data_IF_749141863200
#
_entry.id   IF_749141863200
#
_cell.length_a   1.000
_cell.length_b   1.000
_cell.length_c   1.000
_cell.angle_alpha   90.00
_cell.angle_beta   90.00
_cell.angle_gamma   90.00
#
_symmetry.space_group_name_H-M   'P 1'
#
loop_
_entity.id
_entity.type
_entity.pdbx_description
1 polymer ?
#
# COMPACT_ATOMS: atom_id res chain seq x y z
N UNK A 1 -7.24 -0.21 10.48
CA UNK A 1 -4.95 0.18 10.43
C UNK A 1 -4.74 -0.03 11.97
N UNK A 2 -4.81 0.84 12.87
CA UNK A 2 -4.21 1.05 13.87
C UNK A 2 -4.41 -0.19 15.12
N UNK A 3 -5.29 -1.13 14.48
CA UNK A 3 -5.21 -2.13 15.72
C UNK A 3 -3.82 -3.16 14.60
N UNK A 4 -3.96 -3.33 13.83
CA UNK A 4 -3.11 -4.10 12.70
C UNK A 4 -1.50 -3.18 13.02
N UNK A 5 -1.24 -2.56 12.75
CA UNK A 5 -0.02 -1.48 13.11
C UNK A 5 0.47 -1.46 14.57
N UNK A 6 -0.50 -1.89 15.64
CA UNK A 6 0.19 -2.03 17.06
C UNK A 6 0.58 -3.52 17.11
N UNK A 7 0.01 -4.26 16.27
CA UNK A 7 0.79 -5.41 16.33
C UNK A 7 2.31 -5.90 15.38
N UNK A 8 2.50 -4.69 14.59
CA UNK A 8 3.86 -4.58 13.57
C UNK A 8 4.40 -3.82 14.32
N UNK A 9 3.89 -2.92 15.54
CA UNK A 9 5.37 -2.35 15.83
C UNK A 9 5.75 -3.21 17.27
N UNK A 10 4.51 -3.95 17.72
CA UNK A 10 5.44 -5.44 18.70
C UNK A 10 6.42 -6.47 18.07
N UNK A 11 5.91 -6.43 16.68
CA UNK A 11 6.80 -8.10 16.25
C UNK A 11 8.14 -7.18 15.29
N UNK A 12 8.14 -6.21 14.68
CA UNK A 12 9.21 -5.35 13.77
C UNK A 12 9.50 -3.96 14.06
N UNK A 13 9.11 -3.65 15.19
CA UNK A 13 9.44 -1.68 15.78
C UNK A 13 9.06 -0.59 14.90
N UNK A 14 8.11 -1.28 13.91
CA UNK A 14 7.89 -0.53 12.91
C UNK A 14 6.54 -1.00 11.76
N UNK A 15 5.49 -0.19 11.35
CA UNK A 15 4.14 -0.59 10.37
C UNK A 15 4.54 0.42 9.06
N UNK A 16 3.75 -0.58 8.32
CA UNK A 16 3.72 0.08 7.01
C UNK A 16 3.14 0.89 6.37
N UNK A 17 3.47 2.06 5.31
CA UNK A 17 2.64 3.04 5.12
C UNK A 17 1.79 2.84 3.54
N UNK A 18 2.03 1.47 3.06
CA UNK A 18 1.20 0.82 1.85
C UNK A 18 0.03 -0.02 2.65
N UNK A 19 -1.26 0.18 2.42
CA UNK A 19 -2.04 -1.05 2.34
C UNK A 19 -3.06 -0.90 1.17
N UNK A 20 -3.92 -2.19 1.12
CA UNK A 20 -4.96 -2.78 -0.04
C UNK A 20 -6.18 -2.78 0.77
N UNK A 21 -6.79 -2.04 0.58
CA UNK A 21 -8.12 -2.30 1.04
C UNK A 21 -9.20 -3.17 0.21
N UNK A 22 -9.52 -4.51 1.05
CA UNK A 22 -10.17 -5.66 1.56
C UNK A 22 -10.89 -5.83 0.19
N UNK A 23 -11.00 -6.53 -0.75
CA UNK A 23 -12.08 -6.55 -1.95
C UNK A 23 -11.66 -5.60 -2.80
N UNK A 24 -11.01 -4.88 -2.76
CA UNK A 24 -10.23 -3.40 -3.39
C UNK A 24 -11.85 -2.54 -3.53
N UNK A 25 -12.50 -2.50 -1.95
CA UNK A 25 -13.70 -2.21 -2.30
C UNK A 25 -13.62 -0.81 -1.41
N UNK A 26 -13.35 0.45 -1.99
CA UNK A 26 -13.03 2.33 -1.07
C UNK A 26 -14.04 2.88 -1.79
N UNK A 27 -14.45 3.43 -0.87
CA UNK A 27 -14.80 5.23 -1.22
C UNK A 27 -14.06 6.33 -0.69
N UNK A 28 -14.59 7.68 -1.45
CA UNK A 28 -14.22 8.61 -0.49
C UNK A 28 -13.73 8.75 0.67
N UNK A 29 -14.54 8.32 1.69
CA UNK A 29 -14.60 8.33 3.32
C UNK A 29 -13.52 7.38 3.57
N UNK A 30 -13.39 6.56 2.83
CA UNK A 30 -12.25 5.02 2.99
C UNK A 30 -11.15 5.92 2.83
N UNK A 31 -10.80 6.44 1.57
CA UNK A 31 -9.85 7.27 1.04
C UNK A 31 -9.16 8.34 1.98
N UNK A 32 -10.28 8.99 2.31
CA UNK A 32 -9.98 9.87 3.58
C UNK A 32 -9.54 9.58 4.60
N UNK A 33 -9.51 8.58 5.42
CA UNK A 33 -9.46 8.11 6.33
C UNK A 33 -7.97 7.41 6.42
N UNK A 34 -8.02 6.98 5.69
CA UNK A 34 -6.14 6.56 4.93
C UNK A 34 -5.57 7.34 4.33
N UNK A 35 -5.73 8.72 4.20
CA UNK A 35 -4.82 9.56 3.57
C UNK A 35 -4.26 10.44 4.69
N UNK A 36 -5.54 10.56 6.01
CA UNK A 36 -5.33 10.91 7.30
C UNK A 36 -4.49 10.35 7.96
N UNK A 37 -4.56 8.99 7.95
CA UNK A 37 -3.73 8.21 8.64
C UNK A 37 -2.25 7.55 8.07
N UNK A 38 -2.10 8.66 6.85
CA UNK A 38 -1.13 9.01 6.35
C UNK A 38 -0.84 7.41 5.12
N UNK A 39 -1.31 6.63 4.40
CA UNK A 39 -1.27 5.97 4.07
C UNK A 39 -1.36 5.95 2.62
N UNK A 40 -0.30 5.07 1.68
CA UNK A 40 -0.67 4.79 0.12
C UNK A 40 -1.74 4.08 -0.10
N UNK A 41 -2.77 4.10 -0.71
CA UNK A 41 -3.72 2.92 -0.93
C UNK A 41 -3.09 2.24 -2.70
N UNK A 42 -3.30 1.01 -2.01
CA UNK A 42 -2.75 0.52 -3.73
C UNK A 42 -3.66 -0.82 -3.93
N UNK A 43 -4.03 -0.39 -5.37
CA UNK A 43 -5.35 -1.26 -6.04
C UNK A 43 -4.39 -2.51 -6.92
N UNK A 44 -4.94 -2.79 -8.00
CA UNK A 44 -4.08 -3.73 -9.43
C UNK A 44 -5.12 -3.28 -10.43
N UNK A 45 -3.55 -3.60 -11.64
CA UNK A 45 -3.77 -3.51 -12.31
C UNK A 45 -4.01 -4.90 -13.59
N UNK A 46 -3.84 -5.65 -12.99
CA UNK A 46 -3.63 -7.41 -13.18
C UNK A 46 -4.50 -8.16 -12.12
N UNK A 47 -5.78 -8.39 -12.09
CA UNK A 47 -6.26 -9.28 -11.22
C UNK A 47 -6.14 -10.83 -11.49
N UNK A 48 -5.95 -11.64 -10.81
CA UNK A 48 -5.41 -13.00 -11.79
C UNK A 48 -7.07 -13.91 -11.86
N UNK A 49 -7.36 -13.30 -10.46
CA UNK A 49 -8.76 -14.24 -9.99
C UNK A 49 -8.12 -15.80 -9.29
N UNK A 50 -7.49 -15.90 -8.85
CA UNK A 50 -6.92 -17.70 -8.90
C UNK A 50 -7.24 -17.96 -7.39
N UNK A 51 -8.08 -17.15 -6.95
CA UNK A 51 -9.53 -16.83 -5.59
C UNK A 51 -10.32 -18.00 -6.74
N UNK A 52 -10.56 -18.29 -7.56
CA UNK A 52 -11.35 -18.60 -8.48
C UNK A 52 -11.29 -20.10 -9.36
N UNK A 53 -10.05 -19.98 -9.63
CA UNK A 53 -8.94 -20.83 -10.44
C UNK A 53 -8.05 -21.91 -9.23
N UNK A 54 -8.59 -21.32 -8.18
CA UNK A 54 -7.68 -22.50 -7.41
C UNK A 54 -7.70 -24.26 -7.38
N UNK A 55 -7.95 -24.62 -8.41
CA UNK A 55 -7.89 -26.16 -8.82
C UNK A 55 -6.86 -26.30 -9.00
N UNK A 56 -6.00 -27.67 -9.04
CA UNK A 56 -4.37 -27.43 -10.05
C UNK A 56 -4.62 -27.44 -11.49
N UNK A 57 -5.67 -27.66 -12.05
CA UNK A 57 -6.11 -27.83 -13.50
C UNK A 57 -6.86 -26.47 -13.99
N UNK A 58 -7.03 -26.20 -13.33
CA UNK A 58 -7.28 -24.53 -13.37
C UNK A 58 -6.37 -23.29 -13.37
N UNK A 59 -5.30 -23.75 -13.60
CA UNK A 59 -4.12 -22.50 -13.53
C UNK A 59 -3.93 -21.58 -14.56
N UNK A 60 -4.06 -22.54 -15.58
CA UNK A 60 -4.19 -21.72 -16.95
C UNK A 60 -5.02 -20.55 -17.19
N UNK A 61 -6.26 -20.78 -16.71
CA UNK A 61 -7.14 -19.64 -16.69
C UNK A 61 -6.90 -18.21 -16.03
N UNK A 62 -6.43 -18.61 -14.90
CA UNK A 62 -5.75 -17.65 -14.13
C UNK A 62 -4.08 -16.81 -14.96
N UNK A 63 -3.30 -17.81 -15.46
CA UNK A 63 -1.90 -17.38 -16.42
C UNK A 63 -2.49 -16.67 -17.48
N UNK A 64 -3.85 -17.01 -17.99
CA UNK A 64 -3.87 -16.02 -19.39
C UNK A 64 -4.49 -14.49 -18.84
N UNK A 65 -5.01 -14.79 -18.06
CA UNK A 65 -5.69 -13.33 -17.73
C UNK A 65 -4.33 -12.50 -16.90
N UNK A 66 -3.47 -12.85 -16.50
CA UNK A 66 -2.16 -12.40 -16.45
C UNK A 66 -1.40 -12.32 -17.52
N UNK A 67 -1.45 -12.96 -18.45
CA UNK A 67 -0.42 -12.97 -19.51
C UNK A 67 -1.46 -11.85 -20.58
N UNK A 68 -2.06 -11.84 -20.58
CA UNK A 68 -3.50 -10.65 -21.63
C UNK A 68 -3.79 -9.31 -20.87
N UNK A 69 -3.48 -9.22 -19.47
CA UNK A 69 -3.54 -7.75 -19.01
C UNK A 69 -1.75 -7.11 -18.76
N UNK A 70 -0.85 -7.50 -18.69
CA UNK A 70 0.47 -7.69 -18.68
C UNK A 70 0.69 -7.28 -20.16
N UNK A 71 0.26 -7.99 -21.34
CA UNK A 71 0.80 -7.22 -22.68
C UNK A 71 -0.19 -6.10 -22.63
N UNK A 72 -1.53 -5.73 -22.12
CA UNK A 72 -2.06 -4.22 -22.16
C UNK A 72 -1.05 -3.08 -21.51
N UNK A 73 -0.28 -3.26 -20.89
CA UNK A 73 0.54 -2.24 -19.82
C UNK A 73 0.42 -2.55 -18.34
N UNK A 74 -0.44 -3.59 -17.84
CA UNK A 74 -0.50 -3.87 -16.74
C UNK A 74 1.35 -3.87 -16.30
N UNK A 75 0.67 -3.44 -14.01
CA UNK A 75 2.56 -3.77 -14.01
C UNK A 75 2.22 -4.18 -12.13
N UNK A 76 0.68 -3.99 -11.47
CA UNK A 76 0.54 -4.43 -10.00
C UNK A 76 -0.16 -5.24 -10.02
N UNK A 77 0.32 -6.47 -9.80
CA UNK A 77 -0.23 -8.25 -10.12
C UNK A 77 -1.46 -8.62 -8.44
N UNK A 78 -2.67 -8.56 -8.42
CA UNK A 78 -2.89 -9.39 -7.10
C UNK A 78 -3.22 -10.85 -7.75
N UNK A 79 -2.83 -11.43 -6.11
CA UNK A 79 -2.45 -13.20 -6.60
C UNK A 79 -2.39 -13.20 -4.65
N UNK A 80 -2.80 -14.27 -4.23
CA UNK A 80 -3.51 -14.78 -2.87
C UNK A 80 -2.38 -15.93 -2.25
N UNK A 81 -1.70 -15.64 -1.73
CA UNK A 81 -0.41 -16.77 -1.25
C UNK A 81 -1.00 -17.35 0.06
N UNK A 82 -2.09 -17.52 0.30
CA UNK A 82 -2.84 -17.98 1.10
C UNK A 82 -3.56 -19.36 0.51
N UNK A 83 -3.32 -19.53 -0.75
CA UNK A 83 -4.11 -20.68 -1.93
C UNK A 83 -2.31 -21.08 -2.34
N UNK A 84 -2.56 -22.37 -2.19
CA UNK A 84 -1.45 -23.63 -2.37
C UNK A 84 -1.32 -23.67 -3.71
N UNK A 85 -2.32 -23.90 -4.88
CA UNK A 85 -2.04 -23.40 -6.14
C UNK A 85 -1.66 -22.34 -6.60
N UNK A 86 -1.74 -20.78 -6.14
CA UNK A 86 -1.48 -19.78 -6.68
C UNK A 86 0.48 -20.23 -6.38
N UNK A 87 1.01 -20.55 -4.60
CA UNK A 87 2.16 -20.55 -4.46
C UNK A 87 2.98 -21.16 -5.52
N UNK A 88 1.80 -22.59 -5.50
CA UNK A 88 2.62 -23.62 -6.46
C UNK A 88 3.18 -24.04 -7.84
N UNK A 89 2.05 -23.33 -8.31
CA UNK A 89 1.83 -23.37 -9.68
C UNK A 89 1.53 -22.49 -10.59
N UNK A 90 1.46 -21.27 -10.26
CA UNK A 90 0.67 -19.81 -10.63
C UNK A 90 1.92 -19.40 -10.76
N UNK A 91 2.68 -18.86 -9.45
CA UNK A 91 3.26 -18.01 -9.14
C UNK A 91 4.75 -18.19 -10.41
N UNK A 92 5.10 -19.19 -10.18
CA UNK A 92 6.55 -19.64 -10.96
C UNK A 92 6.11 -19.90 -12.54
N UNK A 93 4.93 -19.62 -12.73
CA UNK A 93 4.81 -19.77 -14.62
C UNK A 93 4.75 -17.96 -14.55
N UNK A 94 4.40 -16.99 -13.87
CA UNK A 94 3.96 -15.45 -13.89
C UNK A 94 5.30 -14.81 -14.08
N UNK A 95 6.23 -15.73 -13.26
CA UNK A 95 7.99 -14.58 -13.24
C UNK A 95 8.21 -14.97 -14.47
N UNK A 96 8.31 -16.21 -15.42
CA UNK A 96 8.79 -16.77 -16.33
C UNK A 96 8.49 -16.19 -17.56
N UNK A 97 7.07 -15.32 -17.49
CA UNK A 97 6.93 -14.09 -18.27
C UNK A 97 7.43 -12.84 -17.79
N UNK A 98 7.56 -12.38 -16.39
CA UNK A 98 8.38 -11.31 -16.38
C UNK A 98 9.64 -11.22 -16.70
N UNK A 99 10.29 -9.69 -16.75
CA UNK A 99 11.50 -9.22 -16.91
C UNK A 99 11.90 -8.65 -15.69
N UNK A 100 11.60 -8.51 -15.15
CA UNK A 100 11.94 -7.81 -13.43
C UNK A 100 10.66 -8.41 -12.79
N UNK A 101 11.23 -8.46 -11.40
CA UNK A 101 9.92 -8.06 -9.99
C UNK A 101 10.86 -7.29 -9.03
N UNK A 102 9.50 -6.45 -8.86
CA UNK A 102 10.44 -5.21 -7.82
C UNK A 102 9.27 -4.96 -6.84
N UNK A 103 9.27 -4.42 -5.47
CA UNK A 103 8.82 -3.93 -4.22
C UNK A 103 7.65 -3.14 -5.20
N UNK A 104 6.54 -2.30 -4.55
CA UNK A 104 5.99 -1.61 -4.82
C UNK A 104 6.27 -0.11 -4.68
N UNK A 105 6.76 -0.22 -3.82
CA UNK A 105 7.83 0.99 -3.25
C UNK A 105 9.01 1.36 -4.20
N UNK A 106 9.78 0.37 -4.67
CA UNK A 106 10.54 0.77 -5.97
C UNK A 106 9.80 0.85 -7.13
N UNK A 107 8.44 0.23 -7.46
CA UNK A 107 7.70 0.39 -8.58
C UNK A 107 7.36 1.92 -8.52
N UNK A 108 7.03 2.76 -7.53
CA UNK A 108 6.38 3.87 -7.70
C UNK A 108 7.79 5.11 -7.27
N UNK A 109 8.77 4.53 -7.40
CA UNK A 109 9.88 5.11 -6.67
C UNK A 109 10.11 6.03 -5.54
N UNK A 110 9.62 4.93 -4.92
CA UNK A 110 9.46 5.41 -3.07
C UNK A 110 10.86 4.89 -2.88
N UNK A 111 11.82 5.42 -1.82
CA UNK A 111 13.29 4.81 -1.66
C UNK A 111 12.44 4.26 -0.19
N UNK A 112 13.48 3.26 0.14
CA UNK A 112 13.27 2.09 1.50
C UNK A 112 13.06 2.52 2.74
N UNK A 113 13.21 3.79 2.73
CA UNK A 113 13.22 4.25 4.40
C UNK A 113 12.02 4.85 4.32
N UNK A 114 11.16 5.06 3.53
CA UNK A 114 9.64 5.80 3.09
C UNK A 114 8.77 4.84 3.82
N UNK A 115 8.48 3.57 3.36
CA UNK A 115 7.45 2.27 3.52
C UNK A 115 7.60 1.90 4.40
N UNK A 116 7.75 2.00 5.77
CA UNK A 116 7.13 2.02 7.27
C UNK A 116 7.58 3.01 8.06
N UNK A 117 6.88 3.29 9.23
CA UNK A 117 6.93 4.16 10.32
C UNK A 117 6.74 3.80 11.41
N UNK A 118 8.13 3.80 12.71
CA UNK A 118 8.13 3.66 13.76
C UNK A 118 6.87 4.20 14.66
N UNK A 119 6.81 5.45 14.15
CA UNK A 119 5.32 6.08 15.36
C UNK A 119 4.40 6.64 14.32
N UNK A 120 3.04 6.77 15.11
CA UNK A 120 2.00 7.48 14.74
C UNK A 120 1.81 9.07 14.61
N UNK A 121 3.06 9.53 14.89
CA UNK A 121 3.31 10.91 15.52
C UNK A 121 4.19 11.83 13.92
N UNK A 122 3.12 12.47 13.10
CA UNK A 122 3.08 13.77 12.70
C UNK A 122 3.85 13.36 11.52
N UNK A 123 3.19 13.85 9.84
CA UNK A 123 3.66 14.86 9.10
C UNK A 123 4.14 16.18 9.34
N UNK A 124 5.13 16.22 9.16
CA UNK A 124 5.70 17.48 9.75
C UNK A 124 5.13 18.57 8.24
N UNK A 125 4.76 19.05 8.09
CA UNK A 125 4.02 20.32 7.43
C UNK A 125 5.07 21.18 7.40
N UNK A 126 6.22 21.79 6.58
CA UNK A 126 6.91 23.14 6.28
C UNK A 126 5.66 24.04 5.80
N UNK A 127 4.80 25.03 6.70
CA UNK A 127 3.86 25.90 6.38
C UNK A 127 4.76 27.45 6.51
N UNK A 128 4.85 28.13 5.49
CA UNK A 128 5.54 29.13 5.10
C UNK A 128 4.57 30.30 5.09
N UNK A 129 4.58 30.67 6.46
CA UNK A 129 4.22 32.09 6.88
C UNK A 129 4.47 33.21 6.03
N UNK A 130 3.43 33.43 4.88
CA UNK A 130 3.33 34.72 3.98
C UNK A 130 3.66 36.17 4.98
N UNK A 131 2.68 35.91 6.27
CA UNK A 131 2.64 37.29 6.92
C UNK A 131 4.03 37.75 7.31
N UNK A 132 5.07 37.51 7.13
CA UNK A 132 6.13 37.32 7.95
C UNK A 132 7.48 37.55 6.63
N UNK A 133 8.00 38.56 6.79
CA UNK A 133 8.81 39.22 5.96
C UNK A 133 10.62 38.09 6.17
N UNK A 134 10.40 37.32 7.11
CA UNK A 134 11.83 36.63 7.63
C UNK A 134 11.38 35.09 7.61
N UNK A 135 12.69 34.09 7.16
CA UNK A 135 13.03 33.23 6.94
C UNK A 135 12.88 32.26 8.26
N UNK A 136 11.32 32.63 8.92
CA UNK A 136 11.56 31.77 9.96
C UNK A 136 10.61 30.53 9.74
N UNK A 137 11.02 29.16 9.47
CA UNK A 137 10.43 27.95 9.28
C UNK A 137 9.70 27.06 10.86
N UNK A 138 8.77 27.60 11.23
CA UNK A 138 7.59 26.66 12.18
C UNK A 138 7.41 25.86 12.07
N UNK A 139 7.88 24.39 12.67
CA UNK A 139 7.61 23.15 12.83
C UNK A 139 5.80 23.23 13.71
N UNK A 140 4.58 22.91 13.04
CA UNK A 140 3.88 22.71 13.14
C UNK A 140 3.31 21.42 13.80
N UNK A 141 3.07 20.90 15.12
CA UNK A 141 3.11 19.80 15.71
C UNK A 141 1.28 19.94 15.54
N UNK A 142 1.27 19.38 14.44
CA UNK A 142 -0.83 18.87 14.40
C UNK A 142 -0.50 17.46 14.27
N UNK A 143 -1.30 16.98 15.47
CA UNK A 143 -2.47 16.06 15.79
C UNK A 143 -3.71 16.42 16.23
N UNK A 144 -4.35 15.97 14.78
CA UNK A 144 -6.00 15.59 15.06
C UNK A 144 -6.59 14.39 14.63
N UNK A 145 -6.37 13.62 15.28
CA UNK A 145 -7.45 12.86 15.52
C UNK A 145 -7.75 12.70 17.05
N UNK A 146 -8.75 13.35 17.20
CA UNK A 146 -9.52 13.64 18.73
C UNK A 146 -8.71 14.20 19.72
N UNK A 147 -9.08 15.62 19.42
CA UNK A 147 -9.41 16.66 20.98
C UNK A 147 -8.98 18.11 20.49
N UNK A 148 -9.51 19.02 20.18
CA UNK A 148 -9.80 20.45 20.05
C UNK A 148 -9.74 20.32 22.04
N UNK A 149 -8.26 20.74 22.50
CA UNK A 149 -8.24 21.36 24.12
C UNK A 149 -7.52 22.54 23.81
N UNK A 150 -7.85 23.54 24.39
CA UNK A 150 -6.98 24.99 23.93
C UNK A 150 -6.55 24.44 25.35
N UNK A 151 -4.97 25.08 25.31
CA UNK A 151 -4.18 25.51 26.55
C UNK A 151 -3.27 26.58 26.14
N UNK A 152 -3.21 27.62 27.44
CA UNK A 152 -3.26 29.09 27.30
C UNK A 152 -1.46 29.14 26.65
#
# INVERSE_FOLDING_TARGET
MTKLENEFIKILGKFPIYMRPPFLSYNSQTLKVLGELGYHVIDTDIDTLDWQHNAPHAVGQSLGLFSTRLWNGGSIVLMHDIHRNTVMNLVPLVIKQLLQTVTIGECLGDPEKNWYRDSRSMVKYLVKDHSKTTKDWHVYNIWEANKLTWSE
#
